data_IF_274024528561
#
_entry.id   IF_274024528561
#
_cell.length_a   1.000
_cell.length_b   1.000
_cell.length_c   1.000
_cell.angle_alpha   90.00
_cell.angle_beta   90.00
_cell.angle_gamma   90.00
#
_symmetry.space_group_name_H-M   'P 1'
#
loop_
_entity.id
_entity.type
_entity.pdbx_description
1 polymer ?
#
# COMPACT_ATOMS: atom_id res chain seq x y z
N UNK A 1 3.15 14.51 -24.53
CA UNK A 1 4.29 15.02 -23.81
C UNK A 1 4.64 16.29 -23.43
N UNK A 2 3.62 16.10 -21.76
CA UNK A 2 4.48 18.07 -21.37
C UNK A 2 4.59 17.72 -20.10
N UNK A 3 6.44 17.73 -19.57
CA UNK A 3 6.54 17.50 -18.67
C UNK A 3 6.24 18.66 -17.48
N UNK A 4 5.81 17.84 -16.51
CA UNK A 4 5.46 19.06 -14.79
C UNK A 4 6.33 18.08 -14.10
N UNK A 5 8.04 19.38 -14.22
CA UNK A 5 8.85 19.41 -13.37
C UNK A 5 8.32 20.31 -12.45
N UNK A 6 7.86 19.68 -10.97
CA UNK A 6 7.63 20.26 -9.67
C UNK A 6 8.69 20.57 -9.32
N UNK A 7 8.72 22.64 -8.88
CA UNK A 7 10.38 22.83 -7.83
C UNK A 7 10.22 21.91 -6.16
N UNK A 8 10.22 21.36 -6.10
CA UNK A 8 10.45 20.73 -4.66
C UNK A 8 11.64 20.37 -4.49
N UNK A 9 12.39 20.87 -3.34
CA UNK A 9 13.44 20.50 -2.96
C UNK A 9 13.82 19.09 -2.75
N UNK A 10 14.42 18.70 -3.49
CA UNK A 10 14.67 16.59 -2.98
C UNK A 10 15.71 16.46 -1.99
N UNK A 11 15.36 16.54 -0.82
CA UNK A 11 16.10 15.43 0.29
C UNK A 11 15.87 14.46 0.38
N UNK A 12 16.47 13.98 -0.59
CA UNK A 12 16.13 12.06 -0.74
C UNK A 12 17.81 11.72 0.55
N UNK A 13 17.69 10.45 1.06
CA UNK A 13 18.62 10.03 2.03
C UNK A 13 18.58 8.21 1.50
N UNK A 14 19.56 7.90 1.21
CA UNK A 14 20.05 6.84 0.40
C UNK A 14 21.03 5.61 1.54
N UNK A 15 19.91 5.04 2.33
CA UNK A 15 20.33 3.94 3.00
C UNK A 15 20.73 2.57 2.12
N UNK A 16 21.79 2.06 2.22
CA UNK A 16 22.54 0.50 1.69
C UNK A 16 22.23 -0.17 2.66
N UNK A 17 21.79 -1.41 2.21
CA UNK A 17 21.60 -2.35 3.65
C UNK A 17 23.43 -3.13 3.71
N UNK A 18 24.02 -2.47 4.11
CA UNK A 18 25.50 -3.86 4.41
C UNK A 18 25.52 -4.41 5.73
N UNK A 19 25.96 -5.42 5.19
CA UNK A 19 26.05 -5.98 6.55
C UNK A 19 26.64 -5.73 7.55
N UNK A 20 26.54 -5.02 8.67
CA UNK A 20 27.12 -5.01 10.26
C UNK A 20 28.66 -4.15 9.70
N UNK A 21 27.73 -2.20 9.58
CA UNK A 21 28.82 -1.57 9.97
C UNK A 21 27.91 -0.77 10.28
N UNK A 22 27.75 0.16 11.19
CA UNK A 22 27.86 1.38 11.70
C UNK A 22 28.59 2.55 10.83
N UNK A 23 27.78 3.00 9.31
CA UNK A 23 28.66 3.94 8.72
C UNK A 23 27.93 5.47 9.52
N UNK A 24 28.99 6.11 10.40
CA UNK A 24 28.59 8.11 10.36
C UNK A 24 29.34 7.72 8.92
N UNK A 25 28.47 9.08 8.32
CA UNK A 25 29.12 9.91 7.56
C UNK A 25 29.18 11.12 8.22
N UNK A 26 30.94 11.59 7.87
CA UNK A 26 31.18 12.71 9.03
C UNK A 26 29.98 14.00 8.58
N UNK A 27 28.94 14.24 8.56
CA UNK A 27 27.95 14.97 7.89
C UNK A 27 26.42 15.23 8.98
N UNK A 28 26.71 14.48 10.22
CA UNK A 28 25.65 14.07 10.86
C UNK A 28 25.04 15.10 11.42
N UNK A 29 24.81 16.19 11.16
CA UNK A 29 23.61 16.77 11.96
C UNK A 29 22.03 16.60 11.45
N UNK A 30 21.95 15.76 10.41
CA UNK A 30 21.02 15.30 9.44
C UNK A 30 19.93 14.14 10.19
N UNK A 31 18.91 14.49 9.36
CA UNK A 31 17.83 13.61 9.26
C UNK A 31 18.15 12.39 8.66
N UNK A 32 18.05 10.95 9.58
CA UNK A 32 18.63 9.84 9.34
C UNK A 32 17.93 8.38 9.05
N UNK A 33 17.52 7.86 8.21
CA UNK A 33 16.99 6.67 8.60
C UNK A 33 17.72 5.20 8.85
N UNK A 34 17.36 5.04 10.16
CA UNK A 34 17.82 3.57 10.75
C UNK A 34 17.36 2.38 10.28
N UNK A 35 17.75 1.44 9.73
CA UNK A 35 17.28 -0.17 9.15
C UNK A 35 18.05 -0.82 10.09
N UNK A 36 17.63 -1.62 10.75
CA UNK A 36 17.77 -3.05 11.57
C UNK A 36 16.97 -4.03 10.38
N UNK A 37 17.74 -4.97 10.81
CA UNK A 37 17.21 -6.94 10.25
C UNK A 37 17.83 -7.80 11.35
N UNK A 38 16.78 -8.47 11.89
CA UNK A 38 17.08 -9.23 13.00
C UNK A 38 16.77 -10.67 12.46
N UNK A 39 16.74 -10.94 11.35
CA UNK A 39 16.50 -12.02 10.64
C UNK A 39 15.48 -12.76 9.89
N UNK A 40 13.87 -12.05 11.06
CA UNK A 40 12.96 -12.41 10.27
C UNK A 40 12.00 -10.78 10.36
N UNK A 41 12.46 -10.19 10.32
CA UNK A 41 11.54 -8.74 10.34
C UNK A 41 12.48 -7.13 9.93
N UNK A 42 12.36 -6.53 9.48
CA UNK A 42 12.81 -4.95 9.42
C UNK A 42 12.33 -4.15 10.36
N UNK A 43 13.25 -3.45 11.03
CA UNK A 43 13.05 -2.67 11.99
C UNK A 43 13.39 -1.24 11.18
N UNK A 44 12.11 0.05 11.25
CA UNK A 44 13.14 1.05 10.55
C UNK A 44 12.75 2.32 11.40
N UNK A 45 13.70 3.13 11.27
CA UNK A 45 13.26 4.56 12.69
C UNK A 45 14.08 6.13 12.05
N UNK A 46 13.10 6.78 11.81
CA UNK A 46 13.99 8.36 11.64
C UNK A 46 14.50 8.61 12.60
N UNK A 47 15.67 9.13 12.54
CA UNK A 47 16.81 9.93 13.81
C UNK A 47 17.05 11.42 13.23
N UNK A 48 16.92 12.48 14.25
CA UNK A 48 18.16 13.61 13.58
C UNK A 48 16.96 14.44 14.16
N UNK A 49 17.38 16.30 14.13
CA UNK A 49 16.60 17.20 14.11
C UNK A 49 15.64 18.02 13.48
N UNK A 50 15.10 19.02 13.98
CA UNK A 50 13.36 19.16 13.28
C UNK A 50 13.35 19.68 12.09
N UNK A 51 11.90 18.85 11.46
CA UNK A 51 11.13 19.18 10.40
C UNK A 51 10.10 18.73 11.02
N UNK A 52 9.22 19.45 10.66
CA UNK A 52 7.35 18.76 10.54
C UNK A 52 6.83 18.24 10.04
N UNK A 53 7.03 17.82 9.33
CA UNK A 53 6.76 16.29 8.36
C UNK A 53 6.61 15.26 8.61
N UNK A 54 5.76 14.28 8.13
CA UNK A 54 5.81 12.58 8.33
C UNK A 54 6.93 12.19 7.04
N UNK A 55 7.30 11.16 7.45
CA UNK A 55 8.29 10.37 6.75
C UNK A 55 7.75 9.30 5.59
N UNK A 56 7.94 9.27 4.94
CA UNK A 56 7.16 8.46 4.12
C UNK A 56 8.09 7.05 3.02
N UNK A 57 8.22 5.73 3.87
CA UNK A 57 9.33 4.99 3.57
C UNK A 57 8.62 4.15 2.36
N UNK A 58 10.20 4.61 1.39
CA UNK A 58 10.26 3.96 0.43
C UNK A 58 10.89 2.85 -0.17
N UNK A 59 10.87 1.83 -0.52
CA UNK A 59 11.40 0.80 -1.29
C UNK A 59 11.73 0.89 -2.65
N UNK A 60 12.99 -0.04 -3.71
CA UNK A 60 13.20 0.24 -4.36
C UNK A 60 13.83 -1.19 -4.58
N UNK A 61 13.45 -2.11 -5.58
CA UNK A 61 14.82 -3.15 -6.45
C UNK A 61 16.24 -2.49 -6.66
N UNK A 62 15.81 -1.72 -7.39
CA UNK A 62 17.10 -1.14 -8.73
C UNK A 62 17.31 0.03 -8.27
N UNK A 63 17.12 0.80 -7.67
CA UNK A 63 16.88 2.40 -7.31
C UNK A 63 16.90 3.33 -7.87
N UNK A 64 16.01 2.56 -8.86
CA UNK A 64 15.16 3.55 -10.32
C UNK A 64 13.68 3.84 -9.66
N UNK A 65 13.37 2.87 -9.52
CA UNK A 65 12.02 2.42 -9.68
C UNK A 65 11.80 2.44 -7.76
N UNK A 66 10.91 3.34 -7.23
CA UNK A 66 10.44 3.50 -5.69
C UNK A 66 9.38 3.38 -5.26
N UNK A 67 8.86 2.51 -4.65
CA UNK A 67 7.34 2.18 -4.33
C UNK A 67 7.04 2.65 -2.76
N UNK A 68 6.06 3.39 -2.28
CA UNK A 68 5.61 3.95 -1.23
C UNK A 68 5.50 2.48 -0.55
N UNK A 69 5.55 2.68 1.13
CA UNK A 69 5.34 1.41 1.53
C UNK A 69 4.49 1.68 2.91
N UNK A 70 4.77 2.97 3.88
CA UNK A 70 4.51 2.87 5.17
C UNK A 70 4.98 4.54 5.52
N UNK A 71 4.27 5.18 6.41
CA UNK A 71 4.66 6.60 7.04
C UNK A 71 5.16 5.89 8.47
N UNK A 72 6.26 6.48 8.35
CA UNK A 72 7.04 6.47 9.50
C UNK A 72 6.79 7.44 10.56
N UNK A 73 6.80 7.27 12.08
CA UNK A 73 6.88 8.17 13.09
C UNK A 73 8.01 8.34 13.46
N UNK A 74 8.29 9.44 14.20
CA UNK A 74 10.01 10.13 14.50
C UNK A 74 9.83 9.30 15.97
N UNK A 75 11.41 8.11 16.03
CA UNK A 75 11.48 7.81 17.08
C UNK A 75 12.17 8.18 18.45
N UNK A 76 11.75 8.09 19.33
CA UNK A 76 12.62 8.49 20.67
C UNK A 76 14.14 7.97 20.63
N UNK A 77 15.42 8.66 20.74
CA UNK A 77 16.50 8.37 20.54
C UNK A 77 17.29 7.35 21.79
N UNK A 78 16.01 6.86 22.45
CA UNK A 78 16.55 6.03 23.61
C UNK A 78 17.09 4.76 23.33
N UNK A 79 17.67 4.77 22.55
CA UNK A 79 18.79 3.44 22.94
C UNK A 79 18.45 1.69 22.65
N UNK A 80 17.32 2.11 22.05
CA UNK A 80 16.84 0.33 21.31
C UNK A 80 15.50 1.06 20.67
N UNK A 81 15.66 0.82 19.57
CA UNK A 81 14.55 1.27 18.40
C UNK A 81 13.43 0.86 18.51
N UNK A 82 12.09 1.32 18.98
CA UNK A 82 10.96 0.43 18.83
C UNK A 82 10.25 1.37 17.14
N UNK A 83 11.10 1.00 16.52
CA UNK A 83 11.10 1.36 14.94
C UNK A 83 9.15 0.85 14.79
N UNK A 84 8.95 1.10 13.31
CA UNK A 84 7.98 0.38 12.70
C UNK A 84 8.66 -0.75 12.07
N UNK A 85 8.21 -2.05 12.58
CA UNK A 85 8.24 -3.59 12.15
C UNK A 85 8.00 -3.98 10.96
N UNK A 86 8.74 -4.32 9.76
CA UNK A 86 8.34 -4.62 8.81
C UNK A 86 8.63 -5.60 8.02
N UNK A 87 7.92 -6.91 8.00
CA UNK A 87 8.19 -8.43 7.36
C UNK A 87 8.65 -8.03 6.06
N UNK A 88 9.24 -9.46 5.61
CA UNK A 88 9.82 -9.46 4.39
C UNK A 88 8.54 -9.71 3.47
N UNK A 89 7.63 -10.44 3.91
CA UNK A 89 6.10 -10.57 3.14
C UNK A 89 5.57 -9.56 3.09
N UNK A 90 5.52 -8.28 3.76
CA UNK A 90 4.29 -7.33 3.53
C UNK A 90 5.26 -6.66 2.22
N UNK A 91 6.81 -6.71 1.56
CA UNK A 91 7.53 -5.80 0.50
C UNK A 91 6.44 -6.97 -0.25
N UNK A 92 6.83 -5.34 -1.27
CA UNK A 92 6.48 -5.58 -3.01
C UNK A 92 6.45 -6.58 -3.77
N UNK A 93 8.13 -6.93 -3.36
CA UNK A 93 8.83 -8.16 -3.90
C UNK A 93 9.47 -9.28 -3.03
N UNK A 94 9.52 -10.48 -3.49
CA UNK A 94 9.95 -11.51 -2.93
C UNK A 94 11.54 -11.79 -2.75
N UNK A 95 12.03 -11.05 -3.10
CA UNK A 95 13.61 -10.68 -2.67
C UNK A 95 14.29 -9.30 -1.94
N UNK A 96 13.00 -9.03 -1.32
CA UNK A 96 13.10 -7.61 -0.72
C UNK A 96 14.21 -7.18 0.19
N UNK A 97 15.09 -8.68 0.87
CA UNK A 97 16.49 -8.24 1.45
C UNK A 97 17.42 -7.68 0.60
N UNK A 98 17.17 -7.65 -0.45
CA UNK A 98 18.28 -7.15 -1.65
C UNK A 98 18.31 -5.98 -2.22
N UNK A 99 16.53 -5.14 -1.85
CA UNK A 99 16.75 -3.99 -1.96
C UNK A 99 16.92 -3.21 -1.47
N UNK A 100 16.91 -1.44 -2.02
CA UNK A 100 17.02 -0.18 -1.34
C UNK A 100 16.05 0.16 -0.87
N UNK A 101 16.23 1.34 0.64
CA UNK A 101 15.28 2.27 1.17
C UNK A 101 15.47 3.08 0.94
N UNK A 102 14.79 4.13 1.29
CA UNK A 102 14.87 5.50 2.13
C UNK A 102 13.61 6.01 2.22
N UNK A 103 13.87 7.03 3.40
CA UNK A 103 12.89 7.73 3.82
C UNK A 103 12.86 9.58 2.25
N UNK A 104 11.48 9.79 2.40
CA UNK A 104 11.23 11.13 2.13
C UNK A 104 10.62 12.00 2.63
N UNK A 105 10.83 13.29 2.63
CA UNK A 105 9.89 14.59 4.00
C UNK A 105 8.50 13.97 3.10
N UNK A 106 7.13 14.03 3.51
CA UNK A 106 5.63 14.17 3.10
C UNK A 106 5.22 15.46 3.40
N UNK A 107 5.54 16.36 2.83
CA UNK A 107 4.96 17.65 3.61
C UNK A 107 3.48 17.97 4.31
N UNK A 108 2.84 16.93 4.17
CA UNK A 108 1.18 17.13 4.98
C UNK A 108 0.75 15.91 4.88
N UNK A 109 -0.23 15.50 6.12
CA UNK A 109 -0.52 14.42 6.72
C UNK A 109 -1.94 14.48 5.97
N UNK A 110 -1.89 13.43 4.86
CA UNK A 110 -2.84 12.80 3.43
C UNK A 110 -2.94 11.61 4.13
N UNK A 111 -4.21 11.53 5.29
CA UNK A 111 -4.44 10.50 6.53
C UNK A 111 -5.34 9.25 5.48
N UNK A 112 -5.86 9.22 4.72
CA UNK A 112 -6.08 8.37 3.63
C UNK A 112 -4.78 7.60 3.13
N UNK A 113 -3.94 8.33 2.45
CA UNK A 113 -2.94 7.31 2.16
C UNK A 113 -2.05 6.95 3.02
N UNK A 114 -2.88 7.83 4.23
CA UNK A 114 -1.52 6.80 5.11
C UNK A 114 -2.49 5.43 5.84
N UNK A 115 -3.33 5.51 6.03
CA UNK A 115 -4.57 4.17 5.96
C UNK A 115 -4.32 3.38 4.79
N UNK A 116 -4.25 3.72 4.18
CA UNK A 116 -4.08 3.33 2.62
C UNK A 116 -3.09 2.12 2.63
N UNK A 117 -1.78 3.10 2.85
CA UNK A 117 -0.42 1.84 2.74
C UNK A 117 -0.20 1.21 4.16
N UNK A 118 -1.17 1.29 5.44
CA UNK A 118 -1.12 0.61 6.83
C UNK A 118 -1.54 -0.56 5.87
N UNK A 119 -2.77 -0.52 5.60
CA UNK A 119 -3.47 -1.36 4.80
C UNK A 119 -3.34 -2.47 4.01
N UNK A 120 -2.32 -1.93 2.80
CA UNK A 120 -1.99 -2.92 2.21
C UNK A 120 -0.78 -3.41 2.53
N UNK A 121 -0.11 -2.98 3.64
CA UNK A 121 1.44 -3.55 4.35
C UNK A 121 0.52 -4.72 5.11
N UNK A 122 -0.45 -4.41 6.21
CA UNK A 122 -1.24 -5.71 6.76
C UNK A 122 -1.55 -6.97 5.72
N UNK A 123 -2.06 -6.72 4.43
CA UNK A 123 -2.63 -7.44 3.92
C UNK A 123 -1.14 -8.46 3.22
N UNK A 124 -0.32 -7.72 2.55
CA UNK A 124 0.59 -8.53 2.49
C UNK A 124 1.23 -9.05 3.38
N UNK A 125 1.73 -8.37 4.29
CA UNK A 125 2.15 -9.08 6.17
C UNK A 125 1.49 -10.54 6.58
N UNK A 126 0.03 -10.44 6.30
CA UNK A 126 -0.82 -11.64 6.31
C UNK A 126 -0.31 -13.05 5.57
N UNK A 127 0.49 -13.19 4.44
CA UNK A 127 0.46 -14.14 3.63
C UNK A 127 -0.80 -14.49 2.99
N UNK A 128 -1.52 -14.39 2.51
CA UNK A 128 -2.61 -15.17 2.39
C UNK A 128 -2.24 -14.70 0.41
N UNK A 129 -1.91 -15.63 0.02
CA UNK A 129 -2.07 -16.24 -1.42
C UNK A 129 -3.45 -16.94 -2.40
N UNK A 130 -3.87 -17.51 -1.57
CA UNK A 130 -4.84 -18.16 -1.70
C UNK A 130 -6.18 -17.98 -0.65
N UNK A 131 -7.22 -18.18 -1.48
CA UNK A 131 -8.00 -17.63 -0.84
C UNK A 131 -9.61 -17.41 -1.65
N UNK A 132 -10.77 -17.05 -0.96
CA UNK A 132 -11.97 -16.85 -1.66
C UNK A 132 -12.42 -16.11 -0.87
N UNK A 133 -13.25 -14.82 -1.75
CA UNK A 133 -14.00 -13.88 -1.08
C UNK A 133 -15.14 -13.22 -1.65
N UNK A 134 -16.47 -13.09 -0.78
CA UNK A 134 -17.51 -12.51 -1.80
C UNK A 134 -17.56 -10.96 -2.05
N UNK A 135 -17.69 -10.99 -3.07
CA UNK A 135 -18.08 -9.33 -4.00
C UNK A 135 -18.90 -9.08 -4.60
N UNK A 136 -19.29 -7.71 -3.91
CA UNK A 136 -20.46 -7.00 -4.76
C UNK A 136 -20.06 -6.11 -5.35
N UNK A 137 -20.09 -5.43 -6.38
CA UNK A 137 -19.50 -4.65 -7.12
C UNK A 137 -20.92 -3.66 -7.71
N UNK A 138 -21.21 -2.64 -7.79
CA UNK A 138 -22.12 -1.12 -8.42
C UNK A 138 -22.04 -0.48 -8.94
N UNK A 139 -23.04 0.18 -10.05
CA UNK A 139 -22.50 1.59 -10.61
C UNK A 139 -23.72 1.60 -10.88
N UNK A 140 -24.68 1.80 -11.96
CA UNK A 140 -25.58 2.17 -12.79
C UNK A 140 -25.78 0.43 -13.23
N UNK A 141 -25.23 -0.50 -12.98
CA UNK A 141 -25.11 -2.10 -13.17
C UNK A 141 -24.75 -2.78 -11.73
N UNK A 142 -25.21 -3.84 -11.75
CA UNK A 142 -24.13 -4.66 -10.63
C UNK A 142 -24.04 -6.10 -10.98
N UNK A 143 -23.05 -6.37 -10.31
CA UNK A 143 -22.16 -8.30 -10.23
C UNK A 143 -22.44 -8.30 -8.53
N UNK A 144 -22.88 -9.47 -8.05
CA UNK A 144 -22.60 -10.19 -6.86
C UNK A 144 -22.19 -11.95 -7.05
N UNK A 145 -21.23 -11.96 -6.40
CA UNK A 145 -21.11 -13.28 -6.11
C UNK A 145 -19.45 -13.42 -5.39
N UNK A 146 -18.71 -14.57 -6.06
CA UNK A 146 -17.62 -14.98 -5.33
C UNK A 146 -16.65 -15.04 -5.92
N UNK A 147 -15.29 -14.62 -5.47
CA UNK A 147 -14.00 -14.86 -6.32
C UNK A 147 -12.92 -15.69 -5.66
N UNK A 148 -12.61 -16.74 -6.30
CA UNK A 148 -11.36 -17.30 -6.09
C UNK A 148 -10.12 -16.90 -6.60
N UNK A 149 -9.33 -17.03 -5.30
CA UNK A 149 -7.55 -16.98 -5.74
C UNK A 149 -6.59 -17.80 -5.40
N UNK A 150 -6.21 -18.55 -6.01
CA UNK A 150 -5.21 -19.12 -5.48
C UNK A 150 -3.66 -18.83 -6.74
N UNK A 151 -2.63 -18.95 -5.07
CA UNK A 151 -1.08 -18.58 -5.40
C UNK A 151 -1.15 -16.98 -6.19
N UNK A 152 -2.12 -16.37 -5.90
CA UNK A 152 -1.91 -14.87 -6.02
C UNK A 152 -2.40 -14.68 -7.08
N UNK A 153 -3.67 -15.48 -8.15
CA UNK A 153 -4.25 -14.85 -9.24
C UNK A 153 -5.64 -15.63 -8.86
N UNK A 154 -6.13 -14.55 -10.08
CA UNK A 154 -7.67 -14.99 -9.85
C UNK A 154 -7.96 -16.56 -10.79
N UNK A 155 -8.26 -17.34 -10.18
CA UNK A 155 -8.60 -18.88 -10.43
C UNK A 155 -10.15 -19.14 -11.06
N UNK A 156 -11.44 -18.74 -10.35
CA UNK A 156 -12.63 -19.16 -10.82
C UNK A 156 -13.47 -17.82 -10.36
N UNK A 157 -14.58 -18.06 -10.46
CA UNK A 157 -15.68 -16.91 -9.90
C UNK A 157 -17.02 -17.89 -9.96
N UNK A 158 -17.78 -17.50 -8.98
CA UNK A 158 -19.11 -17.74 -8.90
C UNK A 158 -20.23 -16.67 -8.55
N UNK A 159 -21.41 -16.76 -10.05
CA UNK A 159 -21.88 -15.34 -10.12
C UNK A 159 -22.85 -16.08 -9.31
N UNK A 160 -23.58 -15.18 -8.22
CA UNK A 160 -24.65 -15.29 -7.69
C UNK A 160 -25.78 -14.53 -8.36
N UNK A 161 -25.42 -13.36 -8.46
CA UNK A 161 -26.73 -12.40 -8.95
C UNK A 161 -25.60 -11.40 -10.10
N UNK A 162 -26.48 -10.64 -10.94
CA UNK A 162 -25.98 -9.86 -12.07
C UNK A 162 -27.02 -9.41 -13.04
N UNK A 163 -26.78 -7.48 -12.87
CA UNK A 163 -28.12 -6.75 -13.68
C UNK A 163 -26.52 -6.05 -14.20
N UNK A 164 -27.16 -6.29 -15.84
CA UNK A 164 -28.21 -7.31 -16.28
C UNK A 164 -27.66 -8.27 -16.37
N UNK A 165 -28.81 -9.16 -16.65
CA UNK A 165 -28.20 -10.98 -16.03
C UNK A 165 -27.78 -11.86 -17.10
N UNK A 166 -27.24 -10.70 -18.54
CA UNK A 166 -25.98 -11.74 -19.46
C UNK A 166 -24.85 -11.16 -18.53
N UNK A 167 -24.45 -10.43 -17.72
CA UNK A 167 -22.94 -10.66 -17.15
C UNK A 167 -22.93 -11.89 -16.48
N UNK A 168 -21.77 -12.13 -17.17
CA UNK A 168 -21.19 -13.57 -16.63
C UNK A 168 -20.32 -12.89 -15.38
N UNK A 169 -19.06 -12.45 -15.88
CA UNK A 169 -17.98 -12.03 -15.68
C UNK A 169 -18.11 -10.91 -14.25
N UNK A 170 -17.32 -10.89 -13.63
CA UNK A 170 -17.41 -9.81 -12.63
C UNK A 170 -16.58 -8.69 -13.48
N UNK A 171 -16.91 -7.38 -13.01
CA UNK A 171 -16.49 -6.48 -14.11
C UNK A 171 -15.00 -6.26 -13.61
N UNK A 172 -14.43 -6.39 -12.24
CA UNK A 172 -13.15 -6.25 -11.55
C UNK A 172 -12.75 -7.43 -11.23
N UNK A 173 -12.67 -8.29 -11.90
CA UNK A 173 -12.07 -9.63 -12.32
C UNK A 173 -10.14 -9.71 -11.56
N UNK A 174 -9.73 -9.27 -10.13
CA UNK A 174 -9.25 -9.37 -9.24
C UNK A 174 -9.17 -9.70 -8.26
N UNK A 175 -7.50 -9.24 -8.00
CA UNK A 175 -7.60 -9.99 -6.59
C UNK A 175 -7.42 -9.34 -5.68
N UNK A 176 -7.38 -8.98 -4.49
CA UNK A 176 -7.58 -8.66 -3.20
C UNK A 176 -6.48 -7.05 -3.21
N UNK A 177 -5.09 -7.42 -4.02
CA UNK A 177 -4.08 -6.14 -4.16
C UNK A 177 -4.10 -6.08 -5.69
N UNK A 178 -4.67 -6.24 -6.32
CA UNK A 178 -6.11 -5.76 -7.46
C UNK A 178 -6.94 -4.05 -7.13
N UNK A 179 -7.57 -4.51 -6.23
CA UNK A 179 -8.64 -3.82 -5.49
C UNK A 179 -7.49 -2.80 -4.42
N UNK A 180 -6.22 -3.12 -4.21
CA UNK A 180 -5.70 -1.83 -3.71
C UNK A 180 -5.69 -1.05 -4.66
N UNK A 181 -4.99 -1.50 -6.05
CA UNK A 181 -3.93 -1.28 -7.43
C UNK A 181 -5.18 -0.35 -7.95
N UNK A 182 -6.91 -0.78 -7.81
CA UNK A 182 -8.03 0.33 -8.37
C UNK A 182 -7.97 1.48 -6.97
N UNK A 183 -7.77 1.41 -6.08
CA UNK A 183 -7.79 2.65 -5.10
C UNK A 183 -6.08 3.58 -5.89
N UNK A 184 -5.37 2.91 -5.67
CA UNK A 184 -4.01 3.79 -5.88
C UNK A 184 -4.04 4.62 -7.01
N UNK A 185 -4.77 3.81 -8.30
CA UNK A 185 -5.41 4.45 -9.74
C UNK A 185 -5.64 5.82 -9.32
N UNK A 186 -7.17 5.39 -8.57
CA UNK A 186 -8.11 6.45 -8.67
C UNK A 186 -7.50 7.72 -7.66
N UNK A 187 -6.50 7.75 -6.88
CA UNK A 187 -5.92 8.63 -6.05
C UNK A 187 -4.75 9.16 -6.98
N UNK A 188 -4.44 8.62 -7.78
CA UNK A 188 -2.89 8.96 -8.74
C UNK A 188 -3.94 9.69 -9.83
N UNK A 189 -5.11 9.30 -9.84
CA UNK A 189 -6.12 10.01 -10.83
C UNK A 189 -7.11 11.58 -10.26
N UNK A 190 -6.05 12.19 -9.21
CA UNK A 190 -7.40 13.00 -8.72
C UNK A 190 -9.00 12.71 -8.67
N UNK A 191 -9.19 11.83 -8.37
CA UNK A 191 -10.46 11.05 -8.37
C UNK A 191 -11.22 12.41 -6.83
N UNK A 192 -12.54 12.55 -7.45
CA UNK A 192 -13.48 13.76 -6.57
C UNK A 192 -13.53 12.97 -5.07
N UNK A 193 -14.24 12.25 -5.16
CA UNK A 193 -14.03 11.42 -3.69
C UNK A 193 -13.40 9.78 -3.42
N UNK A 194 -12.61 9.56 -2.94
CA UNK A 194 -12.68 8.21 -2.04
C UNK A 194 -12.89 7.59 -0.83
N UNK A 195 -13.20 6.80 -0.75
CA UNK A 195 -14.45 6.39 0.49
C UNK A 195 -13.67 4.65 0.80
N UNK A 196 -12.80 4.65 1.81
CA UNK A 196 -12.28 3.47 1.69
C UNK A 196 -12.79 2.99 3.39
N UNK A 197 -13.45 1.85 3.74
CA UNK A 197 -13.54 1.05 4.89
C UNK A 197 -12.57 -0.76 4.96
N UNK A 198 -11.31 -0.31 5.63
CA UNK A 198 -10.22 -1.69 6.02
C UNK A 198 -10.84 -2.55 7.13
N UNK A 199 -10.33 -3.88 6.52
CA UNK A 199 -10.51 -4.84 7.33
C UNK A 199 -9.12 -4.68 8.47
N UNK A 200 -9.59 -4.88 9.86
CA UNK A 200 -8.75 -4.33 11.06
C UNK A 200 -7.65 -5.60 11.44
N UNK A 201 -8.06 -6.99 10.83
CA UNK A 201 -6.97 -8.35 11.12
C UNK A 201 -6.54 -8.59 9.75
N UNK A 202 -6.81 -8.37 8.66
CA UNK A 202 -6.34 -8.62 7.68
C UNK A 202 -5.76 -7.15 6.42
N UNK A 203 -6.09 -6.53 6.62
CA UNK A 203 -6.21 -4.62 6.20
C UNK A 203 -6.46 -4.65 4.93
N UNK A 204 -7.39 -6.04 4.45
CA UNK A 204 -8.40 -5.97 2.96
C UNK A 204 -9.16 -4.54 2.93
N UNK A 205 -9.54 -4.21 1.94
CA UNK A 205 -10.85 -3.09 1.43
C UNK A 205 -11.93 -4.17 1.80
N UNK A 206 -12.74 -3.98 3.10
CA UNK A 206 -13.99 -4.29 2.90
C UNK A 206 -15.32 -3.84 2.01
N UNK A 207 -14.93 -2.41 1.94
CA UNK A 207 -15.94 -1.62 0.81
C UNK A 207 -14.79 -0.23 0.46
N UNK A 208 -15.41 0.25 -1.04
CA UNK A 208 -15.15 1.22 -1.29
C UNK A 208 -16.05 2.17 -2.01
N UNK A 209 -15.80 2.76 -2.18
CA UNK A 209 -16.70 4.08 -3.08
C UNK A 209 -15.55 4.95 -3.85
N UNK A 210 -15.88 5.34 -4.68
CA UNK A 210 -14.70 5.72 -5.80
C UNK A 210 -15.78 6.77 -6.65
N UNK A 211 -16.18 7.91 -6.49
CA UNK A 211 -16.66 8.90 -7.95
C UNK A 211 -15.30 10.02 -7.96
N UNK A 212 -15.08 9.56 -9.53
CA UNK A 212 -14.27 10.23 -10.53
C UNK A 212 -14.43 11.55 -10.40
N UNK A 213 -15.78 12.24 -10.81
CA UNK A 213 -16.26 13.04 -10.80
C UNK A 213 -17.49 13.98 -10.34
N UNK A 214 -17.68 15.05 -9.42
CA UNK A 214 -18.85 14.80 -8.81
C UNK A 214 -20.57 15.50 -9.64
N UNK A 215 -19.75 15.74 -11.07
CA UNK A 215 -20.70 16.13 -12.09
C UNK A 215 -21.14 15.11 -12.91
N UNK A 216 -20.47 13.97 -12.92
CA UNK A 216 -20.93 12.63 -13.96
C UNK A 216 -21.39 11.37 -12.85
N UNK A 217 -22.53 11.13 -13.17
CA UNK A 217 -23.29 9.96 -12.06
C UNK A 217 -22.93 8.65 -12.10
N UNK A 218 -22.77 8.46 -13.42
CA UNK A 218 -22.31 6.88 -14.28
C UNK A 218 -21.13 6.26 -14.23
N UNK A 219 -20.07 7.39 -13.90
CA UNK A 219 -18.83 6.45 -13.77
C UNK A 219 -18.91 5.93 -11.65
N UNK A 220 -19.15 6.65 -10.87
CA UNK A 220 -19.25 6.47 -9.36
C UNK A 220 -19.15 4.85 -9.29
N UNK A 221 -18.28 4.26 -8.73
CA UNK A 221 -18.33 2.95 -8.50
C UNK A 221 -18.34 3.03 -6.84
N UNK A 222 -19.11 1.56 -6.73
CA UNK A 222 -19.18 1.42 -5.43
C UNK A 222 -18.81 -0.57 -5.46
N UNK A 223 -18.17 -1.07 -4.14
CA UNK A 223 -17.38 -2.16 -4.00
C UNK A 223 -17.41 -2.97 -2.27
N UNK A 224 -18.16 -3.87 -2.09
CA UNK A 224 -17.80 -4.46 -0.93
C UNK A 224 -17.05 -5.72 -1.16
N UNK A 225 -17.03 -5.93 0.03
CA UNK A 225 -16.36 -7.65 0.39
C UNK A 225 -17.06 -8.21 1.87
N UNK A 226 -18.21 -9.02 1.01
CA UNK A 226 -18.87 -9.72 2.44
C UNK A 226 -18.30 -10.58 2.93
N UNK A 227 -16.97 -11.45 2.79
CA UNK A 227 -16.33 -12.35 3.62
C UNK A 227 -15.08 -12.48 2.62
N UNK A 228 -14.34 -13.33 3.62
CA UNK A 228 -12.72 -13.36 2.92
C UNK A 228 -12.64 -14.84 3.94
N UNK A 229 -11.96 -15.95 3.08
CA UNK A 229 -11.80 -17.17 3.41
C UNK A 229 -10.57 -17.85 2.73
N UNK A 230 -9.14 -17.89 3.75
CA UNK A 230 -8.13 -18.48 3.18
C UNK A 230 -8.22 -19.80 2.68
N UNK A 231 -8.03 -20.26 2.27
CA UNK A 231 -7.83 -21.55 1.33
C UNK A 231 -6.68 -21.80 1.32
N UNK A 232 -6.50 -23.30 1.81
CA UNK A 232 -5.05 -24.18 2.38
C UNK A 232 -4.98 -25.50 1.34
#
# INVERSE_FOLDING_TARGET
MRSYLSPYLFCALLALVSIASSFRSPADEGVALRINWDGDDFSFCVAGEDGLGEWLLQFSQDGSDWQDLLFLERGVETGAVPGVQVSPAALPVTNAQRGLFRVVEYPEGDRFYRDYLAARSRWRASGLTSYRYGFRWSTMIFWDGAIEVIDGQVSSYERLEAFPPFFEEPPMYRTIEGLFDRIADARARDAASIEVTWDPEFGYPRSAAIDQSLLIADEEQYWSIGFLEPIR
#
